data_IF_478340517921
#
_entry.id   IF_478340517921
#
_cell.length_a   1.000
_cell.length_b   1.000
_cell.length_c   1.000
_cell.angle_alpha   90.00
_cell.angle_beta   90.00
_cell.angle_gamma   90.00
#
_symmetry.space_group_name_H-M   'P 1'
#
loop_
_entity.id
_entity.type
_entity.pdbx_description
1 polymer ?
#
# COMPACT_ATOMS: atom_id res chain seq x y z
N UNK A 1 56.95 -36.95 -21.42
CA UNK A 1 58.03 -37.91 -21.79
C UNK A 1 57.35 -39.46 -22.12
N UNK A 2 57.68 -40.38 -22.97
CA UNK A 2 58.06 -40.49 -24.25
C UNK A 2 58.19 -41.36 -24.67
N UNK A 3 57.94 -42.34 -25.78
CA UNK A 3 57.56 -42.14 -26.87
C UNK A 3 57.29 -43.03 -28.03
N UNK A 4 57.25 -43.09 -29.29
CA UNK A 4 57.35 -42.89 -30.57
C UNK A 4 56.48 -42.81 -31.94
N UNK A 5 56.43 -41.98 -32.61
CA UNK A 5 56.01 -41.78 -34.02
C UNK A 5 56.55 -43.41 -34.51
N UNK A 6 56.60 -43.63 -36.43
CA UNK A 6 56.13 -43.09 -37.52
C UNK A 6 55.51 -43.62 -38.51
N UNK A 7 55.39 -42.61 -39.73
CA UNK A 7 55.70 -42.86 -41.21
C UNK A 7 54.24 -43.11 -41.88
N UNK A 8 53.59 -42.08 -42.81
CA UNK A 8 53.22 -42.37 -43.69
C UNK A 8 53.57 -43.00 -44.56
N UNK A 9 52.59 -43.00 -46.41
CA UNK A 9 53.40 -42.37 -47.40
C UNK A 9 52.10 -41.65 -48.69
N UNK A 10 52.50 -41.07 -49.53
CA UNK A 10 51.73 -40.43 -50.31
C UNK A 10 52.36 -40.75 -51.67
N UNK A 11 50.74 -40.71 -52.29
CA UNK A 11 50.56 -40.46 -53.71
C UNK A 11 49.40 -40.35 -54.07
N UNK A 12 48.42 -39.53 -54.60
CA UNK A 12 49.23 -38.24 -55.50
C UNK A 12 47.86 -39.03 -57.03
N UNK A 13 47.46 -38.62 -57.72
CA UNK A 13 46.80 -38.53 -58.97
C UNK A 13 44.99 -38.77 -58.94
N UNK A 14 44.63 -37.84 -59.71
CA UNK A 14 44.40 -36.58 -60.95
C UNK A 14 43.34 -36.41 -60.78
N UNK A 15 43.72 -34.65 -61.15
CA UNK A 15 42.63 -34.09 -62.41
C UNK A 15 41.78 -34.11 -63.16
N UNK A 16 40.45 -33.55 -63.45
CA UNK A 16 39.58 -33.26 -64.39
C UNK A 16 39.25 -31.87 -64.24
N UNK A 17 39.48 -30.88 -65.46
CA UNK A 17 38.74 -29.77 -65.45
C UNK A 17 37.04 -29.50 -66.26
N UNK A 18 36.66 -28.37 -65.99
CA UNK A 18 35.47 -27.72 -66.88
C UNK A 18 34.59 -27.04 -66.23
N UNK A 19 35.22 -25.63 -66.83
CA UNK A 19 34.76 -24.22 -66.77
C UNK A 19 33.14 -24.01 -66.40
N UNK A 20 32.85 -23.16 -65.68
CA UNK A 20 31.84 -22.59 -65.82
C UNK A 20 31.75 -20.98 -65.07
N UNK A 21 32.02 -20.12 -65.58
CA UNK A 21 31.94 -18.64 -65.25
C UNK A 21 29.98 -18.36 -64.69
N UNK A 22 29.32 -17.76 -63.69
CA UNK A 22 28.57 -17.44 -63.60
C UNK A 22 28.90 -16.26 -62.40
N UNK A 23 29.05 -14.77 -63.08
CA UNK A 23 28.93 -13.58 -61.87
C UNK A 23 27.25 -13.53 -61.96
N UNK A 24 26.51 -13.81 -60.89
CA UNK A 24 25.24 -13.28 -60.25
C UNK A 24 25.21 -13.13 -58.46
N UNK A 25 24.59 -12.02 -58.12
CA UNK A 25 24.38 -11.41 -57.38
C UNK A 25 24.29 -11.94 -55.66
N UNK A 26 24.65 -11.00 -54.59
CA UNK A 26 24.51 -11.96 -53.29
C UNK A 26 22.80 -11.74 -53.29
N UNK A 27 22.19 -12.71 -52.62
CA UNK A 27 21.00 -12.41 -52.41
C UNK A 27 19.83 -11.40 -51.50
N UNK A 28 19.02 -11.13 -51.71
CA UNK A 28 17.88 -10.28 -51.64
C UNK A 28 18.09 -10.09 -49.94
N UNK A 29 17.97 -8.37 -49.82
CA UNK A 29 17.86 -7.72 -48.60
C UNK A 29 16.15 -8.27 -47.85
N UNK A 30 16.35 -8.45 -46.66
CA UNK A 30 15.11 -8.98 -46.14
C UNK A 30 14.37 -7.47 -45.92
N UNK A 31 12.90 -8.34 -46.17
CA UNK A 31 11.99 -7.32 -46.20
C UNK A 31 10.80 -7.69 -46.02
N UNK A 32 10.80 -8.15 -44.54
CA UNK A 32 9.64 -8.76 -43.57
C UNK A 32 9.28 -7.13 -43.11
N UNK A 33 8.16 -6.85 -42.50
CA UNK A 33 8.03 -5.51 -41.90
C UNK A 33 9.03 -6.17 -40.64
N UNK A 34 9.79 -4.75 -39.60
CA UNK A 34 10.47 -4.96 -38.82
C UNK A 34 9.20 -6.15 -37.69
N UNK A 35 10.16 -7.33 -36.83
CA UNK A 35 9.37 -7.77 -35.48
C UNK A 35 9.76 -6.76 -34.56
N UNK A 36 8.63 -6.32 -34.46
CA UNK A 36 8.14 -5.31 -32.93
C UNK A 36 9.17 -5.21 -32.23
N UNK A 37 9.92 -4.42 -31.59
CA UNK A 37 11.10 -4.31 -30.56
C UNK A 37 10.56 -5.35 -29.91
N UNK A 38 11.15 -5.95 -29.03
CA UNK A 38 10.70 -7.20 -27.71
C UNK A 38 10.13 -6.10 -26.72
N UNK A 39 9.21 -6.54 -26.50
CA UNK A 39 8.26 -5.26 -25.85
C UNK A 39 8.50 -5.15 -24.07
N UNK A 40 8.76 -3.62 -24.52
CA UNK A 40 9.24 -3.35 -23.04
C UNK A 40 8.27 -3.52 -21.97
N UNK A 41 8.33 -4.11 -21.02
CA UNK A 41 7.78 -5.24 -20.40
C UNK A 41 6.46 -4.81 -20.01
N UNK A 42 5.56 -6.27 -20.55
CA UNK A 42 4.38 -5.88 -20.01
C UNK A 42 4.18 -6.34 -19.12
N UNK A 43 3.38 -5.46 -18.19
CA UNK A 43 3.45 -5.98 -17.03
C UNK A 43 1.54 -5.71 -16.22
N UNK A 44 1.42 -6.84 -16.84
CA UNK A 44 -0.46 -7.31 -17.06
C UNK A 44 -1.34 -6.96 -15.72
N UNK A 45 -0.33 -7.81 -14.85
CA UNK A 45 -1.32 -7.68 -13.11
C UNK A 45 -0.96 -6.30 -12.61
N UNK A 46 -0.14 -5.38 -13.43
CA UNK A 46 0.34 -3.82 -12.22
C UNK A 46 -1.02 -3.05 -13.20
N UNK A 47 -1.48 -3.19 -14.60
CA UNK A 47 -2.04 -3.14 -15.10
C UNK A 47 -3.38 -3.41 -14.78
N UNK A 48 -4.24 -4.53 -14.43
CA UNK A 48 -4.93 -4.73 -13.75
C UNK A 48 -5.63 -4.26 -12.26
N UNK A 49 -4.80 -4.38 -11.45
CA UNK A 49 -4.78 -4.16 -10.06
C UNK A 49 -4.76 -2.17 -10.23
N UNK A 50 -4.15 -1.40 -10.94
CA UNK A 50 -4.42 -0.02 -11.41
C UNK A 50 -5.92 0.00 -11.99
N UNK A 51 -6.20 -0.54 -12.64
CA UNK A 51 -7.53 -0.19 -13.30
C UNK A 51 -8.49 -0.79 -12.20
N UNK A 52 -8.48 -1.86 -11.33
CA UNK A 52 -8.91 -1.95 -10.07
C UNK A 52 -9.38 -1.03 -9.27
N UNK A 53 -7.90 -0.36 -8.91
CA UNK A 53 -7.94 0.68 -7.95
C UNK A 53 -8.34 2.10 -8.32
N UNK A 54 -9.09 2.25 -9.86
CA UNK A 54 -9.40 3.22 -10.34
C UNK A 54 -10.77 3.47 -10.51
N UNK A 55 -11.48 1.98 -10.90
CA UNK A 55 -12.80 1.41 -10.74
C UNK A 55 -13.28 1.60 -8.99
N UNK A 56 -12.50 1.48 -8.68
CA UNK A 56 -13.30 1.57 -6.93
C UNK A 56 -13.07 2.73 -6.26
N UNK A 57 -12.20 3.50 -6.67
CA UNK A 57 -12.16 4.98 -6.29
C UNK A 57 -13.43 5.25 -7.00
N UNK A 58 -13.79 5.20 -8.16
CA UNK A 58 -14.82 5.61 -9.12
C UNK A 58 -16.62 5.15 -8.49
N UNK A 59 -16.42 4.39 -7.27
CA UNK A 59 -17.90 3.49 -6.84
C UNK A 59 -18.14 2.35 -7.73
N UNK A 60 -17.55 1.92 -8.43
CA UNK A 60 -17.82 0.84 -9.32
C UNK A 60 -16.55 -0.09 -9.32
N UNK A 61 -16.39 -0.67 -8.04
CA UNK A 61 -15.14 -2.31 -8.21
C UNK A 61 -15.64 -3.24 -9.09
N UNK A 62 -14.96 -3.50 -10.03
CA UNK A 62 -15.29 -4.69 -11.01
C UNK A 62 -14.79 -5.90 -10.54
N UNK A 63 -13.75 -6.34 -9.88
CA UNK A 63 -13.24 -7.02 -9.27
C UNK A 63 -14.00 -7.50 -7.58
N UNK A 64 -14.27 -8.37 -7.63
CA UNK A 64 -14.96 -8.87 -6.42
C UNK A 64 -14.05 -10.34 -6.41
N UNK A 65 -13.31 -9.95 -5.07
CA UNK A 65 -12.05 -11.36 -4.62
C UNK A 65 -13.52 -12.60 -3.78
N UNK A 66 -12.61 -12.87 -2.97
CA UNK A 66 -13.12 -13.59 -1.26
C UNK A 66 -13.64 -12.81 -1.14
N UNK A 67 -14.64 -13.05 0.50
CA UNK A 67 -15.04 -11.95 1.23
C UNK A 67 -14.61 -10.35 1.51
N UNK A 68 -13.55 -10.80 2.02
CA UNK A 68 -12.45 -10.24 2.34
C UNK A 68 -11.30 -9.73 1.52
N UNK A 69 -10.64 -10.21 0.42
CA UNK A 69 -9.84 -9.97 -0.25
C UNK A 69 -9.44 -10.24 -1.92
N UNK A 70 -8.81 -9.91 -2.31
CA UNK A 70 -8.53 -9.87 -3.59
C UNK A 70 -7.10 -10.55 -4.11
N UNK A 71 -6.33 -10.93 -4.43
CA UNK A 71 -5.12 -11.85 -4.61
C UNK A 71 -4.70 -11.85 -5.88
N UNK A 72 -2.97 -11.34 -6.12
CA UNK A 72 -3.00 -11.24 -7.37
C UNK A 72 -1.26 -12.00 -7.16
N UNK A 73 -1.18 -12.70 -7.89
CA UNK A 73 0.42 -13.40 -8.12
C UNK A 73 1.24 -12.25 -9.30
N UNK A 74 2.24 -11.77 -8.97
CA UNK A 74 3.18 -10.51 -9.95
C UNK A 74 4.69 -11.21 -10.30
N UNK A 75 4.90 -10.85 -11.20
CA UNK A 75 5.86 -11.35 -12.13
C UNK A 75 7.01 -10.25 -11.40
N UNK A 76 8.43 -10.62 -11.36
CA UNK A 76 9.43 -9.60 -11.21
C UNK A 76 9.47 -8.35 -11.98
N UNK A 77 9.46 -6.66 -10.60
CA UNK A 77 9.04 -5.37 -11.23
C UNK A 77 8.18 -5.11 -11.66
N UNK A 78 6.82 -5.71 -11.58
CA UNK A 78 5.27 -5.77 -11.64
C UNK A 78 4.86 -4.85 -10.46
N UNK A 79 5.34 -4.92 -9.48
CA UNK A 79 5.13 -4.08 -7.83
C UNK A 79 6.00 -2.87 -7.67
N UNK A 80 6.67 -2.73 -8.67
CA UNK A 80 7.51 -1.34 -8.86
C UNK A 80 7.06 -0.38 -9.97
N UNK A 81 6.57 -1.35 -10.82
CA UNK A 81 5.56 -0.54 -11.87
C UNK A 81 4.23 -0.16 -11.11
N UNK A 82 3.77 -0.89 -10.26
CA UNK A 82 2.45 -0.81 -9.58
C UNK A 82 3.05 0.91 -8.55
N UNK A 83 3.88 1.29 -8.02
CA UNK A 83 4.39 2.41 -7.24
C UNK A 83 4.81 3.23 -8.24
N UNK A 84 5.45 3.37 -9.22
CA UNK A 84 6.07 4.14 -10.40
C UNK A 84 4.42 4.60 -10.37
N UNK A 85 3.57 3.82 -11.27
CA UNK A 85 2.47 4.34 -11.78
C UNK A 85 1.17 4.82 -11.11
N UNK A 86 1.50 4.72 -9.23
CA UNK A 86 0.57 5.93 -7.94
C UNK A 86 1.53 6.87 -8.11
N UNK A 87 3.08 7.11 -7.76
CA UNK A 87 3.65 8.14 -8.12
C UNK A 87 3.23 9.05 -9.24
N UNK A 88 2.97 8.58 -10.51
CA UNK A 88 2.70 9.31 -11.91
C UNK A 88 0.99 9.47 -11.83
N UNK A 89 0.33 9.10 -10.94
CA UNK A 89 -1.22 9.35 -10.91
C UNK A 89 -1.58 10.07 -9.46
N UNK A 90 -0.74 11.16 -8.55
CA UNK A 90 -1.20 11.53 -7.22
C UNK A 90 -2.37 11.53 -6.86
N UNK A 91 -3.92 11.65 -7.79
CA UNK A 91 -5.36 11.81 -7.25
C UNK A 91 -5.46 9.86 -6.71
N UNK A 92 -5.19 8.83 -7.79
CA UNK A 92 -5.10 7.86 -7.39
C UNK A 92 -4.37 7.37 -6.26
N UNK A 93 -2.74 7.60 -5.99
CA UNK A 93 -2.02 7.76 -5.10
C UNK A 93 -2.73 7.90 -3.60
N UNK A 94 -3.05 9.10 -3.54
CA UNK A 94 -3.70 9.72 -3.00
C UNK A 94 -5.03 9.00 -2.16
N UNK A 95 -5.72 8.51 -3.45
CA UNK A 95 -6.81 7.47 -2.54
C UNK A 95 -6.48 5.89 -1.94
N UNK A 96 -5.56 5.78 -2.68
CA UNK A 96 -4.68 4.45 -2.22
C UNK A 96 -4.39 4.80 -0.82
N UNK A 97 -3.21 5.45 -0.67
CA UNK A 97 -3.22 5.77 0.48
C UNK A 97 -4.26 6.31 1.65
N UNK A 98 -4.98 6.29 1.49
CA UNK A 98 -6.04 6.85 2.44
C UNK A 98 -7.14 5.82 2.28
N UNK A 99 -7.92 5.03 1.43
CA UNK A 99 -8.56 4.29 1.36
C UNK A 99 -8.02 2.36 0.85
N UNK A 100 -7.05 2.39 0.72
CA UNK A 100 -6.82 0.90 0.25
C UNK A 100 -6.10 0.31 0.90
N UNK A 101 -6.43 -0.72 1.85
CA UNK A 101 -5.41 -1.45 2.44
C UNK A 101 -5.22 -2.41 1.70
N UNK A 102 -3.29 -2.81 1.88
CA UNK A 102 -2.91 -3.52 1.11
C UNK A 102 -1.43 -4.54 1.72
N UNK A 103 -1.22 -5.93 1.23
CA UNK A 103 0.13 -6.49 1.39
C UNK A 103 0.86 -6.71 0.37
N UNK A 104 2.02 -6.75 0.25
CA UNK A 104 2.81 -7.41 -0.66
C UNK A 104 3.75 -8.03 -0.36
N UNK A 105 4.33 -9.00 -0.32
CA UNK A 105 5.56 -10.08 0.30
C UNK A 105 6.40 -10.19 -1.09
N UNK A 106 7.89 -9.63 -1.16
CA UNK A 106 8.31 -9.69 -2.06
C UNK A 106 8.96 -11.20 -2.56
N UNK A 107 9.22 -12.41 -1.54
CA UNK A 107 9.25 -13.42 -1.71
C UNK A 107 8.38 -14.45 -2.24
N UNK A 108 6.87 -14.31 -2.21
CA UNK A 108 5.94 -14.87 -2.86
C UNK A 108 5.13 -14.48 -3.65
N UNK A 109 5.52 -13.07 -4.31
CA UNK A 109 5.66 -11.99 -4.90
C UNK A 109 3.71 -11.82 -5.17
N UNK A 110 3.46 -12.40 -3.83
CA UNK A 110 1.80 -11.75 -3.78
C UNK A 110 1.14 -10.60 -3.00
N UNK A 111 0.63 -9.88 -4.17
CA UNK A 111 0.21 -8.43 -3.82
C UNK A 111 -1.09 -9.11 -3.48
N UNK A 112 -1.81 -8.26 -2.54
CA UNK A 112 -3.40 -8.76 -1.50
C UNK A 112 -3.89 -7.38 -1.37
N UNK A 113 -5.16 -7.47 -1.88
CA UNK A 113 -6.11 -5.76 -1.52
C UNK A 113 -7.01 -6.51 -0.70
N UNK A 114 -6.69 -6.04 0.60
CA UNK A 114 -8.05 -6.23 1.52
C UNK A 114 -8.91 -5.07 1.48
N UNK A 115 -10.06 -6.08 2.10
CA UNK A 115 -11.69 -5.58 1.54
C UNK A 115 -12.25 -5.73 2.85
N UNK A 116 -12.04 -4.74 3.71
CA UNK A 116 -12.57 -3.98 4.72
C UNK A 116 -14.86 -4.55 4.68
N UNK A 117 -14.77 -5.12 5.68
CA UNK A 117 -17.12 -4.56 5.92
C UNK A 117 -17.20 -3.46 6.69
N UNK A 118 -18.31 -3.13 6.21
CA UNK A 118 -18.88 -1.78 7.26
C UNK A 118 -18.99 -2.00 8.83
N UNK A 119 -18.75 -3.05 9.56
CA UNK A 119 -18.40 -3.59 10.51
C UNK A 119 -17.40 -3.31 11.45
N UNK A 120 -16.50 -4.00 10.36
CA UNK A 120 -15.20 -3.72 10.26
C UNK A 120 -14.67 -2.32 10.53
N UNK A 121 -14.57 -1.72 9.46
CA UNK A 121 -14.46 -0.22 9.40
C UNK A 121 -15.18 0.51 10.79
N UNK A 122 -16.33 0.45 11.59
CA UNK A 122 -16.85 0.79 12.37
C UNK A 122 -16.36 0.47 13.79
N UNK A 123 -16.23 -0.97 13.96
CA UNK A 123 -15.56 -1.20 14.89
C UNK A 123 -14.15 -0.81 15.31
N UNK A 124 -13.32 -0.81 14.11
CA UNK A 124 -11.71 0.08 13.82
C UNK A 124 -11.77 1.18 14.32
N UNK A 125 -12.61 1.72 14.17
CA UNK A 125 -12.73 3.68 13.90
C UNK A 125 -13.26 3.70 15.30
N UNK A 126 -14.33 3.09 16.13
CA UNK A 126 -14.68 3.47 16.88
C UNK A 126 -13.30 2.51 18.52
N UNK A 127 -12.63 1.72 18.10
CA UNK A 127 -11.40 1.62 19.11
C UNK A 127 -10.44 2.72 18.53
N UNK A 128 -10.18 2.64 17.36
CA UNK A 128 -9.31 3.80 17.24
C UNK A 128 -9.55 5.08 18.01
N UNK A 129 -10.70 5.14 17.96
CA UNK A 129 -11.44 6.57 18.14
C UNK A 129 -11.18 6.83 20.50
N UNK A 130 -11.11 6.29 20.77
CA UNK A 130 -11.43 5.66 22.16
C UNK A 130 -9.79 6.14 22.66
N UNK A 131 -8.56 4.97 22.10
CA UNK A 131 -7.20 5.08 22.37
C UNK A 131 -7.05 6.71 21.96
N UNK A 132 -7.30 7.04 20.81
CA UNK A 132 -6.56 8.53 19.90
C UNK A 132 -7.13 9.73 20.90
N UNK A 133 -8.36 9.75 21.63
CA UNK A 133 -8.75 10.55 22.22
C UNK A 133 -7.96 10.68 24.01
N UNK A 134 -7.44 9.14 24.28
CA UNK A 134 -6.82 9.28 25.78
C UNK A 134 -5.53 9.90 25.55
N UNK A 135 -4.42 9.70 24.27
CA UNK A 135 -3.77 9.89 24.02
C UNK A 135 -3.58 11.21 23.64
N UNK A 136 -4.76 12.16 23.42
CA UNK A 136 -4.87 13.31 23.00
C UNK A 136 -5.26 14.28 24.82
N UNK A 137 -5.78 13.43 25.89
CA UNK A 137 -5.93 13.43 26.87
C UNK A 137 -4.26 13.68 27.76
N UNK A 138 -3.45 12.59 27.75
CA UNK A 138 -2.18 12.95 28.43
C UNK A 138 -1.03 14.07 27.25
N UNK A 139 -1.37 13.80 26.15
CA UNK A 139 -0.92 14.82 25.67
C UNK A 139 -0.63 16.31 26.22
N UNK A 140 -1.54 16.65 26.96
CA UNK A 140 -1.71 18.18 27.79
C UNK A 140 -1.07 18.02 29.11
N UNK A 141 -0.27 17.16 29.59
CA UNK A 141 0.45 16.85 30.68
C UNK A 141 1.94 17.66 30.44
N UNK A 142 2.65 18.26 31.29
CA UNK A 142 3.65 18.84 31.52
C UNK A 142 5.14 17.79 31.85
N UNK A 143 4.53 16.63 32.04
CA UNK A 143 5.74 15.71 32.11
C UNK A 143 6.14 14.92 30.85
N UNK A 144 6.98 13.83 31.19
CA UNK A 144 7.41 13.01 30.43
C UNK A 144 6.30 12.10 29.41
N UNK A 145 5.34 11.54 30.12
CA UNK A 145 4.40 10.90 29.81
C UNK A 145 3.24 11.89 28.26
N UNK A 146 3.33 12.97 28.51
CA UNK A 146 2.81 14.51 27.75
C UNK A 146 3.81 14.49 26.30
N UNK A 147 5.09 14.69 27.09
CA UNK A 147 6.31 15.20 25.81
C UNK A 147 5.93 13.76 25.21
N UNK A 148 5.93 12.03 25.21
CA UNK A 148 5.49 11.36 24.55
C UNK A 148 4.24 11.42 23.97
N UNK A 149 2.84 11.34 24.45
CA UNK A 149 1.76 11.72 24.10
C UNK A 149 1.91 12.79 23.01
N UNK A 150 2.79 13.69 22.95
CA UNK A 150 3.27 15.02 21.59
C UNK A 150 3.50 14.54 20.56
N UNK A 151 4.89 13.45 20.64
CA UNK A 151 5.54 13.15 19.37
C UNK A 151 4.66 11.46 18.96
N UNK A 152 3.56 11.38 19.41
CA UNK A 152 2.46 10.53 19.04
C UNK A 152 2.35 10.68 16.73
N UNK A 153 2.34 10.01 16.67
CA UNK A 153 1.71 10.31 15.09
C UNK A 153 0.47 10.08 14.44
N UNK A 154 -0.45 11.46 14.30
CA UNK A 154 -1.93 11.32 13.82
C UNK A 154 -2.03 10.57 12.56
N UNK A 155 -1.87 9.12 12.47
CA UNK A 155 -1.70 8.21 11.37
C UNK A 155 -3.23 7.86 10.82
N UNK A 156 -3.73 9.18 10.18
CA UNK A 156 -5.31 9.26 9.17
C UNK A 156 -4.91 8.50 8.09
N UNK A 157 -5.58 7.31 7.37
CA UNK A 157 -5.76 6.66 6.15
C UNK A 157 -5.67 4.99 6.68
N UNK A 158 -4.99 4.95 5.29
CA UNK A 158 -3.89 3.58 5.27
C UNK A 158 -3.36 3.63 4.89
N UNK A 159 -2.27 3.53 6.15
CA UNK A 159 -0.59 3.53 6.12
C UNK A 159 0.16 2.14 5.78
N UNK A 160 0.90 2.08 4.76
CA UNK A 160 1.43 0.92 4.38
C UNK A 160 3.12 1.32 4.92
N UNK A 161 3.75 0.18 5.79
CA UNK A 161 5.28 0.07 6.30
C UNK A 161 6.03 -0.96 5.47
N UNK A 162 7.37 -0.84 5.21
CA UNK A 162 8.03 -1.76 4.75
C UNK A 162 9.01 -1.88 5.83
N UNK A 163 8.76 -3.55 5.88
CA UNK A 163 9.31 -4.70 7.28
C UNK A 163 10.59 -4.54 6.83
N UNK A 164 11.80 -4.85 7.36
CA UNK A 164 12.83 -5.32 7.31
C UNK A 164 12.93 -6.82 6.97
N UNK A 165 13.92 -7.57 5.61
CA UNK A 165 13.78 -8.45 5.18
C UNK A 165 14.12 -9.47 6.66
N UNK A 166 13.14 -10.75 6.39
CA UNK A 166 13.90 -11.72 7.57
C UNK A 166 15.47 -12.48 7.15
N UNK A 167 16.28 -12.56 8.05
CA UNK A 167 17.36 -13.16 7.54
C UNK A 167 17.24 -14.52 7.85
N UNK A 168 17.52 -15.44 6.85
CA UNK A 168 17.13 -16.61 6.88
C UNK A 168 17.57 -17.64 7.32
N UNK A 169 17.17 -17.48 9.09
CA UNK A 169 17.92 -18.35 10.02
C UNK A 169 16.93 -19.82 10.32
N UNK A 170 15.96 -20.07 9.31
CA UNK A 170 14.83 -20.90 9.40
C UNK A 170 15.67 -22.00 8.85
N UNK A 171 16.75 -22.54 8.42
CA UNK A 171 17.94 -23.31 8.31
C UNK A 171 18.13 -24.18 9.38
N UNK A 172 17.16 -25.21 9.30
CA UNK A 172 17.38 -26.87 10.08
C UNK A 172 18.77 -26.80 10.14
N UNK A 173 19.59 -27.11 11.91
CA UNK A 173 20.88 -27.09 11.83
C UNK A 173 21.67 -28.29 11.43
N UNK A 174 21.98 -28.74 10.14
CA UNK A 174 22.53 -29.48 9.30
C UNK A 174 23.74 -28.67 8.98
N UNK A 175 24.97 -28.84 9.57
CA UNK A 175 26.08 -27.83 9.28
C UNK A 175 26.84 -28.66 8.14
N UNK A 176 26.83 -27.85 7.02
CA UNK A 176 26.89 -27.93 6.04
C UNK A 176 27.70 -27.02 4.95
N UNK A 177 29.20 -26.65 5.70
CA UNK A 177 29.93 -26.34 4.86
C UNK A 177 29.85 -25.78 3.74
N UNK A 178 30.41 -24.52 3.72
CA UNK A 178 30.55 -23.52 2.44
C UNK A 178 30.22 -23.83 0.76
N UNK A 179 29.07 -23.32 1.21
CA UNK A 179 28.39 -22.50 0.02
C UNK A 179 28.27 -20.42 0.35
N UNK A 180 28.75 -20.12 -0.52
CA UNK A 180 28.13 -18.84 -0.56
C UNK A 180 26.35 -18.57 0.09
N UNK A 181 25.72 -18.42 0.57
CA UNK A 181 24.11 -18.35 0.76
C UNK A 181 23.85 -16.95 0.90
N UNK A 182 23.10 -17.18 -0.50
CA UNK A 182 22.26 -16.05 -0.79
C UNK A 182 21.32 -15.74 0.04
N UNK A 183 21.44 -14.62 0.57
CA UNK A 183 20.97 -14.16 1.66
C UNK A 183 19.02 -13.83 0.76
N UNK A 184 18.11 -14.21 1.00
CA UNK A 184 17.25 -14.51 0.39
C UNK A 184 16.55 -13.73 1.13
N UNK A 185 16.75 -12.31 1.28
CA UNK A 185 16.61 -11.27 2.19
C UNK A 185 15.13 -10.13 1.34
N UNK A 186 14.43 -10.83 1.50
CA UNK A 186 12.87 -10.17 0.12
C UNK A 186 12.41 -9.49 1.45
N UNK A 187 11.65 -8.68 0.95
CA UNK A 187 11.13 -7.56 1.86
C UNK A 187 9.16 -7.73 2.31
N UNK A 188 8.78 -7.63 2.81
CA UNK A 188 7.39 -7.19 3.34
C UNK A 188 6.65 -5.89 3.44
N UNK A 189 5.71 -5.37 3.01
CA UNK A 189 5.41 -4.11 2.68
C UNK A 189 3.68 -4.43 3.37
N UNK A 190 3.08 -4.09 4.15
CA UNK A 190 2.18 -4.33 5.24
C UNK A 190 1.27 -2.72 5.67
N UNK A 191 -0.44 -2.94 5.00
CA UNK A 191 -0.95 -1.73 5.36
C UNK A 191 -1.87 -2.25 6.84
N UNK A 192 -2.02 -2.21 8.17
CA UNK A 192 -2.43 -2.40 9.35
C UNK A 192 -3.56 -1.69 9.40
N UNK A 193 -4.45 -2.00 10.53
CA UNK A 193 -6.13 -1.68 10.26
C UNK A 193 -5.60 -0.38 11.31
N UNK A 194 -5.20 -0.52 12.74
CA UNK A 194 -4.32 1.07 13.27
C UNK A 194 -2.77 0.35 13.61
N UNK A 195 -2.31 1.40 13.08
CA UNK A 195 -0.95 1.35 13.53
C UNK A 195 -1.17 2.29 14.96
N UNK A 196 -0.24 2.24 15.97
CA UNK A 196 -0.04 3.58 16.78
C UNK A 196 1.97 3.54 16.81
N UNK A 197 2.14 4.75 16.38
CA UNK A 197 3.85 5.18 16.31
C UNK A 197 4.23 6.45 16.47
N UNK A 198 5.40 6.24 17.71
CA UNK A 198 5.61 7.49 17.82
C UNK A 198 6.62 8.21 16.44
N UNK A 199 6.39 9.39 16.62
CA UNK A 199 7.48 10.58 15.48
C UNK A 199 8.98 9.73 15.31
N UNK A 200 9.39 9.81 16.37
CA UNK A 200 11.18 9.12 16.15
C UNK A 200 11.22 7.49 15.70
N UNK A 201 9.86 6.79 15.58
CA UNK A 201 10.13 5.24 14.73
C UNK A 201 10.01 4.95 13.28
N UNK A 202 10.55 4.46 12.67
CA UNK A 202 9.98 4.20 11.47
C UNK A 202 8.73 3.25 11.27
N UNK A 203 8.70 2.21 12.04
CA UNK A 203 7.86 1.48 12.35
C UNK A 203 6.72 1.76 13.63
N UNK A 204 5.50 1.09 13.61
CA UNK A 204 4.79 1.66 14.78
C UNK A 204 4.99 0.50 16.09
N UNK A 205 5.34 0.84 17.42
CA UNK A 205 5.41 0.08 18.21
C UNK A 205 3.71 -0.97 18.79
N UNK A 206 2.37 -0.15 18.43
CA UNK A 206 1.62 -1.19 18.64
C UNK A 206 0.64 -0.99 17.42
N UNK A 207 0.34 -2.40 17.15
CA UNK A 207 -0.89 -2.73 15.91
C UNK A 207 -1.88 -3.41 16.32
N UNK A 208 -3.08 -2.79 15.67
CA UNK A 208 -4.49 -3.73 16.14
C UNK A 208 -4.83 -4.14 14.68
N UNK A 209 -5.36 -5.33 14.26
CA UNK A 209 -5.96 -5.53 13.80
C UNK A 209 -7.30 -6.49 14.01
N UNK A 210 -8.02 -6.28 12.93
CA UNK A 210 -9.45 -6.64 13.19
C UNK A 210 -10.29 -7.81 11.44
N UNK A 211 -10.28 -8.95 12.38
CA UNK A 211 -10.89 -9.88 11.37
C UNK A 211 -12.41 -9.84 11.60
N UNK A 212 -13.02 -10.06 10.67
CA UNK A 212 -14.67 -9.87 10.70
C UNK A 212 -14.94 -11.11 9.65
N UNK A 213 -14.25 -11.73 8.45
CA UNK A 213 -14.61 -12.65 8.29
C UNK A 213 -13.18 -13.86 8.14
N UNK A 214 -12.19 -13.15 8.29
CA UNK A 214 -10.64 -13.96 8.86
C UNK A 214 -10.76 -14.59 9.52
N UNK A 215 -10.09 -15.86 9.50
CA UNK A 215 -9.87 -16.83 10.95
C UNK A 215 -8.07 -16.44 11.90
N UNK A 216 -8.78 -16.68 12.67
CA UNK A 216 -8.02 -16.12 14.13
C UNK A 216 -6.57 -17.06 13.96
N UNK A 217 -6.39 -18.16 13.22
CA UNK A 217 -4.89 -18.27 12.67
C UNK A 217 -4.12 -17.16 11.46
N UNK A 218 -5.00 -16.47 10.62
CA UNK A 218 -4.31 -15.40 9.82
C UNK A 218 -3.83 -14.78 10.93
N UNK A 219 -5.12 -13.83 11.68
CA UNK A 219 -4.28 -13.43 12.85
C UNK A 219 -3.05 -13.51 13.77
N UNK A 220 -3.47 -14.87 14.08
CA UNK A 220 -1.69 -15.56 14.59
C UNK A 220 -0.38 -15.32 13.99
N UNK A 221 -1.01 -15.36 12.76
CA UNK A 221 -0.05 -15.41 11.47
C UNK A 221 0.90 -14.12 11.05
N UNK A 222 -0.07 -13.08 11.10
CA UNK A 222 0.27 -11.66 11.09
C UNK A 222 0.74 -10.51 12.26
N UNK A 223 0.54 -11.23 13.60
CA UNK A 223 0.74 -11.21 14.38
C UNK A 223 2.30 -11.76 14.52
N UNK A 224 2.86 -12.58 14.10
CA UNK A 224 3.90 -12.96 13.96
C UNK A 224 4.88 -12.22 12.96
N UNK A 225 4.46 -12.30 11.95
CA UNK A 225 5.05 -11.19 10.87
C UNK A 225 5.31 -9.92 11.29
N UNK A 226 4.35 -8.82 11.95
CA UNK A 226 4.71 -7.63 12.26
C UNK A 226 5.55 -8.01 13.71
N UNK A 227 5.39 -8.38 14.51
CA UNK A 227 6.69 -8.72 15.99
C UNK A 227 7.85 -9.36 15.60
N UNK A 228 8.05 -10.24 14.58
CA UNK A 228 9.16 -10.55 14.13
C UNK A 228 9.86 -10.06 12.96
N UNK A 229 8.86 -9.67 12.18
CA UNK A 229 10.16 -9.11 10.88
C UNK A 229 9.87 -7.85 10.74
N UNK A 230 9.67 -7.58 12.29
CA UNK A 230 10.17 -6.00 12.25
C UNK A 230 11.49 -5.96 13.39
N UNK A 231 11.75 -7.35 13.55
CA UNK A 231 12.81 -7.29 14.34
C UNK A 231 13.17 -6.37 15.63
N UNK A 232 11.58 -6.63 16.28
CA UNK A 232 10.74 -6.34 17.66
C UNK A 232 10.61 -4.82 17.59
N UNK A 233 10.73 -4.09 16.49
CA UNK A 233 10.40 -2.22 16.52
C UNK A 233 8.82 -2.68 16.66
N UNK A 234 7.83 -3.68 16.37
CA UNK A 234 6.54 -3.76 17.09
C UNK A 234 6.77 -4.36 18.43
N UNK A 235 5.99 -3.69 19.26
CA UNK A 235 5.86 -4.47 20.62
C UNK A 235 4.88 -5.41 21.25
N UNK A 236 4.11 -4.97 20.77
CA UNK A 236 2.97 -5.37 20.71
C UNK A 236 1.66 -5.45 19.43
N UNK A 237 1.14 -6.82 19.47
CA UNK A 237 0.17 -6.96 18.45
C UNK A 237 -1.47 -6.94 19.04
N UNK A 238 -2.05 -6.34 19.24
CA UNK A 238 -4.10 -6.67 18.93
C UNK A 238 -4.83 -7.26 17.92
N UNK A 239 -5.09 -8.86 18.38
CA UNK A 239 -5.97 -9.08 16.86
C UNK A 239 -7.43 -9.23 17.58
N UNK A 240 -8.34 -8.78 17.28
CA UNK A 240 -9.73 -9.03 17.21
C UNK A 240 -10.83 -10.28 16.40
N UNK A 241 -11.15 -10.72 16.53
CA UNK A 241 -11.99 -11.74 15.85
C UNK A 241 -13.61 -11.45 16.15
N UNK A 242 -13.87 -11.09 15.14
CA UNK A 242 -15.69 -10.38 15.55
C UNK A 242 -16.73 -11.37 14.83
N UNK A 243 -16.21 -12.23 13.85
CA UNK A 243 -16.79 -13.41 13.28
C UNK A 243 -18.16 -13.21 12.68
N UNK A 244 -18.24 -13.06 11.51
CA UNK A 244 -19.41 -13.37 10.84
C UNK A 244 -19.90 -14.94 10.40
N UNK A 245 -21.17 -14.93 11.32
CA UNK A 245 -21.68 -16.10 11.60
C UNK A 245 -22.58 -16.05 12.92
N UNK A 246 -23.58 -17.06 13.39
CA UNK A 246 -24.72 -17.68 13.59
C UNK A 246 -24.67 -16.99 15.37
N UNK A 247 -23.44 -17.04 15.61
CA UNK A 247 -23.52 -16.29 17.28
C UNK A 247 -22.72 -15.11 17.34
N UNK A 248 -23.00 -14.16 18.24
CA UNK A 248 -22.67 -12.99 18.40
C UNK A 248 -21.13 -12.91 19.14
N UNK A 249 -20.51 -14.43 19.06
CA UNK A 249 -19.46 -14.13 19.58
C UNK A 249 -18.30 -13.48 19.11
N UNK A 250 -17.67 -12.82 19.84
CA UNK A 250 -16.36 -11.50 19.77
C UNK A 250 -15.51 -12.06 20.69
N UNK A 251 -14.38 -12.37 20.14
CA UNK A 251 -12.88 -12.60 21.19
C UNK A 251 -11.94 -11.57 20.71
N UNK A 252 -10.84 -11.34 21.23
CA UNK A 252 -9.51 -10.72 21.31
C UNK A 252 -8.20 -11.64 21.44
N UNK A 253 -6.66 -11.21 20.94
CA UNK A 253 -6.08 -11.67 21.59
C UNK A 253 -5.24 -10.78 21.27
N UNK A 254 -3.87 -11.13 22.00
CA UNK A 254 -2.80 -9.67 22.36
C UNK A 254 -1.48 -10.67 22.16
N UNK A 255 -0.60 -10.12 21.54
CA UNK A 255 0.62 -11.01 21.21
C UNK A 255 1.74 -9.82 21.46
N UNK A 256 2.92 -10.18 22.27
CA UNK A 256 4.23 -9.75 22.63
C UNK A 256 5.71 -9.83 21.76
N UNK A 257 6.20 -9.32 21.39
CA UNK A 257 7.65 -9.40 21.03
C UNK A 257 8.29 -10.34 22.19
N UNK A 258 9.04 -11.18 22.11
CA UNK A 258 9.85 -11.73 23.28
C UNK A 258 11.63 -12.02 22.89
N UNK A 259 12.42 -11.00 23.11
CA UNK A 259 13.79 -11.26 22.87
C UNK A 259 14.58 -11.91 23.80
N UNK A 260 15.15 -13.38 23.91
CA UNK A 260 16.04 -13.67 24.61
C UNK A 260 17.03 -14.85 24.24
N UNK A 261 18.10 -14.92 25.00
CA UNK A 261 19.37 -16.01 24.28
C UNK A 261 19.79 -15.74 22.54
N UNK A 262 19.38 -14.90 22.44
CA UNK A 262 19.88 -14.52 20.62
C UNK A 262 18.60 -14.65 19.97
N UNK A 263 17.08 -15.25 20.44
CA UNK A 263 16.06 -15.89 19.87
C UNK A 263 15.02 -14.76 20.01
N UNK A 264 14.55 -14.04 18.91
CA UNK A 264 13.70 -12.94 18.94
C UNK A 264 12.25 -14.14 18.79
N UNK A 265 10.90 -14.00 19.23
CA UNK A 265 9.84 -14.92 19.70
C UNK A 265 8.69 -14.27 19.28
N UNK A 266 7.39 -14.97 19.42
CA UNK A 266 6.30 -14.24 19.56
C UNK A 266 5.57 -15.09 20.70
N UNK A 267 5.10 -14.19 21.76
CA UNK A 267 4.39 -14.61 23.10
C UNK A 267 3.07 -14.42 22.99
N UNK A 268 2.00 -15.04 23.26
CA UNK A 268 0.55 -15.00 23.53
C UNK A 268 0.50 -14.58 24.84
N UNK A 269 0.24 -12.84 25.25
CA UNK A 269 -0.59 -12.54 26.20
C UNK A 269 -1.51 -13.16 26.83
N UNK A 270 -2.56 -12.80 25.99
CA UNK A 270 -4.17 -13.80 25.61
C UNK A 270 -4.30 -13.87 24.40
N UNK A 271 -4.68 -15.06 24.26
CA UNK A 271 -5.53 -16.01 23.19
C UNK A 271 -6.60 -16.33 23.10
N UNK A 272 -7.29 -15.77 21.91
CA UNK A 272 -8.93 -15.66 21.57
C UNK A 272 -9.63 -16.31 22.69
N UNK A 273 -9.10 -14.72 24.06
CA UNK A 273 -10.06 -14.51 25.20
C UNK A 273 -11.25 -13.70 24.45
N UNK A 274 -12.52 -14.30 24.85
CA UNK A 274 -14.09 -13.89 24.50
C UNK A 274 -14.37 -12.06 25.45
N UNK A 275 -14.48 -11.38 24.06
CA UNK A 275 -15.40 -10.39 25.06
C UNK A 275 -16.81 -10.74 24.80
N UNK A 276 -17.50 -11.05 23.97
CA UNK A 276 -18.70 -11.50 23.97
C UNK A 276 -19.12 -12.70 23.88
N UNK A 277 -20.07 -12.77 24.16
CA UNK A 277 -20.70 -14.39 24.61
C UNK A 277 -21.44 -14.66 23.06
N UNK A 278 -22.27 -16.19 23.56
CA UNK A 278 -23.11 -16.36 22.12
C UNK A 278 -23.80 -15.87 21.99
N UNK A 279 -24.76 -15.04 23.14
CA UNK A 279 -26.09 -14.41 23.32
C UNK A 279 -25.90 -12.98 23.11
N UNK A 280 -24.86 -12.75 23.20
CA UNK A 280 -24.19 -11.43 22.19
C UNK A 280 -24.06 -10.27 23.64
N UNK A 281 -23.78 -10.76 24.80
CA UNK A 281 -23.76 -9.98 26.46
C UNK A 281 -22.02 -9.82 26.22
N UNK A 282 -21.52 -9.19 27.47
CA UNK A 282 -20.24 -8.78 27.48
C UNK A 282 -20.13 -10.21 28.50
N UNK A 283 -18.15 -10.44 28.41
CA UNK A 283 -17.64 -11.82 29.22
C UNK A 283 -17.39 -10.75 30.84
N UNK A 284 -17.52 -12.10 31.67
CA UNK A 284 -16.98 -11.59 33.20
C UNK A 284 -15.56 -11.49 33.32
N UNK A 285 -14.58 -11.33 32.00
CA UNK A 285 -13.21 -10.98 32.34
C UNK A 285 -13.19 -9.30 32.90
N UNK A 286 -11.62 -9.15 33.08
CA UNK A 286 -11.07 -7.94 33.44
C UNK A 286 -10.90 -7.35 31.93
N UNK A 287 -10.90 -6.04 31.93
CA UNK A 287 -10.23 -5.25 30.72
C UNK A 287 -9.10 -5.70 30.09
N UNK A 288 -9.27 -4.98 28.80
CA UNK A 288 -8.14 -4.71 27.97
C UNK A 288 -7.70 -3.88 28.35
N UNK A 289 -6.07 -3.84 28.42
CA UNK A 289 -5.04 -2.96 28.80
C UNK A 289 -4.01 -2.46 27.40
N UNK A 290 -3.90 -1.03 27.63
CA UNK A 290 -2.81 -0.20 26.56
C UNK A 290 -2.09 0.22 27.41
N UNK A 291 -0.49 0.01 27.03
CA UNK A 291 0.49 0.96 28.07
C UNK A 291 1.20 1.60 27.05
N UNK A 292 0.97 2.80 27.55
CA UNK A 292 1.74 4.12 26.84
C UNK A 292 2.98 3.43 26.26
N UNK A 293 3.80 3.01 26.67
CA UNK A 293 5.62 2.46 26.47
C UNK A 293 5.40 1.80 25.09
N UNK A 294 3.88 0.98 25.26
CA UNK A 294 3.83 0.22 24.04
C UNK A 294 4.04 0.40 22.70
N UNK A 295 3.71 1.89 22.55
CA UNK A 295 3.21 2.81 21.61
C UNK A 295 4.55 2.98 20.49
N UNK A 296 5.91 2.67 21.06
CA UNK A 296 6.91 3.44 20.67
C UNK A 296 7.84 1.84 20.03
N UNK A 297 9.16 2.41 19.71
CA UNK A 297 9.99 1.27 19.94
C UNK A 297 10.39 1.13 20.99
N UNK A 298 10.97 0.14 22.40
CA UNK A 298 11.49 -0.22 23.61
C UNK A 298 12.09 0.88 24.02
N UNK A 299 13.11 1.07 22.74
CA UNK A 299 14.59 2.28 23.42
C UNK A 299 13.87 3.61 23.23
N UNK A 300 13.51 3.91 22.45
CA UNK A 300 12.53 5.35 22.13
C UNK A 300 11.42 5.59 23.61
N UNK A 301 11.19 4.39 23.81
CA UNK A 301 9.99 4.58 25.10
C UNK A 301 10.85 4.97 26.27
N UNK A 302 12.06 3.76 26.52
CA UNK A 302 12.58 4.59 27.49
C UNK A 302 13.93 5.75 27.21
N UNK A 303 14.01 6.53 26.47
CA UNK A 303 14.65 7.78 26.91
C UNK A 303 13.37 9.19 26.88
N UNK A 304 12.24 8.62 26.37
CA UNK A 304 11.41 9.51 26.65
C UNK A 304 10.54 9.47 28.10
N UNK A 305 10.27 8.82 28.11
CA UNK A 305 9.48 7.90 29.12
C UNK A 305 10.28 7.47 30.92
N UNK A 306 10.96 7.13 30.10
CA UNK A 306 12.23 6.60 31.70
C UNK A 306 11.31 5.78 31.85
N UNK A 307 10.43 5.96 33.40
CA UNK A 307 10.21 5.03 34.66
C UNK A 307 8.79 5.84 34.59
N UNK A 308 8.27 6.24 33.49
CA UNK A 308 6.65 6.62 34.01
C UNK A 308 5.77 5.76 32.39
N UNK A 309 4.72 5.52 33.15
CA UNK A 309 4.00 4.67 32.46
C UNK A 309 2.44 5.20 32.23
N UNK A 310 1.79 4.61 31.25
CA UNK A 310 0.14 5.16 31.50
C UNK A 310 -0.61 3.91 31.32
N UNK A 311 -1.85 3.76 31.64
CA UNK A 311 -2.57 2.27 31.18
C UNK A 311 -3.84 2.87 30.56
N UNK A 312 -4.10 2.53 29.46
CA UNK A 312 -6.05 2.73 29.11
C UNK A 312 -6.55 1.45 29.27
N UNK A 313 -7.23 1.05 30.21
CA UNK A 313 -8.03 0.26 30.70
C UNK A 313 -9.55 -0.04 29.59
N UNK A 314 -9.81 -0.27 28.37
CA UNK A 314 -10.75 -0.93 27.95
C UNK A 314 -11.63 -1.92 28.43
N UNK A 315 -13.00 -1.99 28.60
CA UNK A 315 -13.81 -3.32 29.32
C UNK A 315 -14.25 -3.63 28.26
N UNK A 316 -14.64 -4.95 28.51
CA UNK A 316 -15.82 -5.64 27.53
C UNK A 316 -16.96 -5.15 27.28
N UNK A 317 -17.39 -4.47 28.27
CA UNK A 317 -18.90 -3.70 27.50
C UNK A 317 -18.34 -2.66 26.62
N UNK A 318 -17.42 -1.87 26.82
CA UNK A 318 -16.95 -0.95 26.14
C UNK A 318 -16.71 -1.64 24.28
N UNK A 319 -15.93 -2.81 24.13
CA UNK A 319 -16.20 -3.30 23.54
C UNK A 319 -17.44 -3.80 22.44
N UNK A 320 -17.89 -5.16 23.28
CA UNK A 320 -19.37 -5.00 23.06
C UNK A 320 -20.56 -3.76 22.33
N UNK A 321 -19.81 -2.43 23.19
CA UNK A 321 -20.95 -1.05 22.46
C UNK A 321 -20.19 -0.77 21.05
N UNK A 322 -18.82 -1.38 20.65
CA UNK A 322 -18.26 -0.65 20.00
C UNK A 322 -19.02 -1.79 18.56
N UNK A 323 -18.62 -2.73 18.93
CA UNK A 323 -19.25 -3.66 17.79
C UNK A 323 -20.48 -3.94 17.59
N UNK A 324 -21.93 -3.44 19.03
CA UNK A 324 -23.02 -3.40 18.48
C UNK A 324 -23.40 -2.09 17.89
N UNK A 325 -22.63 -1.16 17.75
CA UNK A 325 -22.98 0.26 17.38
C UNK A 325 -22.53 -0.15 16.20
N UNK A 326 -21.08 -0.70 15.53
CA UNK A 326 -21.13 -1.86 14.13
C UNK A 326 -21.95 -2.02 13.94
N UNK A 327 -22.69 -2.89 13.79
CA UNK A 327 -23.91 -3.71 13.83
C UNK A 327 -25.14 -2.62 13.52
N UNK A 328 -25.49 -2.69 14.11
CA UNK A 328 -26.85 -1.54 14.10
C UNK A 328 -26.48 -0.61 13.06
N UNK A 329 -25.30 0.24 13.02
CA UNK A 329 -25.30 1.14 11.24
C UNK A 329 -25.08 0.07 10.22
N UNK A 330 -25.05 -0.98 10.38
CA UNK A 330 -25.64 -1.59 9.09
C UNK A 330 -26.51 -2.45 8.87
N UNK A 331 -27.16 -2.61 10.22
CA UNK A 331 -28.87 -2.45 10.57
C UNK A 331 -29.81 -1.61 9.32
N UNK A 332 -29.62 0.07 10.62
CA UNK A 332 -30.22 0.96 9.83
C UNK A 332 -29.55 1.53 8.69
N UNK A 333 -28.43 0.91 7.61
CA UNK A 333 -28.42 1.29 6.18
C UNK A 333 -28.80 -0.01 5.69
N UNK A 334 -29.67 -1.17 5.97
CA UNK A 334 -30.17 -2.04 5.43
C UNK A 334 -31.56 -1.92 5.59
N UNK A 335 -32.33 -1.22 6.60
CA UNK A 335 -33.66 -0.97 6.90
C UNK A 335 -33.94 0.54 6.19
N UNK A 336 -32.96 1.07 5.21
CA UNK A 336 -33.55 2.67 4.97
C UNK A 336 -33.55 3.21 5.91
N UNK A 337 -33.13 3.59 7.66
CA UNK A 337 -33.02 4.11 8.41
C UNK A 337 -32.68 5.71 8.61
N UNK A 338 -32.10 5.60 7.64
CA UNK A 338 -31.33 6.95 7.02
C UNK A 338 -32.01 7.49 6.66
N UNK A 339 -32.59 9.08 7.56
CA UNK A 339 -33.21 10.08 6.48
C UNK A 339 -32.89 10.80 5.70
N UNK A 340 -32.90 10.21 4.62
CA UNK A 340 -32.52 10.71 3.26
C UNK A 340 -33.66 11.87 2.36
N UNK A 341 -33.45 13.10 2.42
CA UNK A 341 -34.05 14.62 2.13
C UNK A 341 -34.52 14.10 0.72
N UNK A 342 -35.79 13.20 0.57
CA UNK A 342 -36.19 13.04 -0.56
C UNK A 342 -36.61 14.40 -1.10
N UNK A 343 -35.98 15.02 -2.36
CA UNK A 343 -36.17 16.13 -3.56
C UNK A 343 -37.28 15.47 -4.06
N UNK A 344 -38.61 16.38 -3.89
CA UNK A 344 -39.25 16.45 -4.84
C UNK A 344 -39.92 15.96 -6.20
N UNK A 345 -40.00 14.68 -6.71
CA UNK A 345 -39.72 14.04 -8.37
C UNK A 345 -40.41 15.06 -9.04
N UNK A 346 -39.13 15.37 -9.81
CA UNK A 346 -39.41 16.22 -11.34
C UNK A 346 -38.71 17.48 -10.78
N UNK A 347 -38.32 17.76 -9.63
CA UNK A 347 -36.59 18.74 -9.68
C UNK A 347 -35.13 18.36 -10.45
N UNK A 348 -35.18 19.55 -11.80
CA UNK A 348 -34.19 19.39 -12.24
C UNK A 348 -33.24 19.65 -11.48
N UNK A 349 -32.37 19.04 -11.67
CA UNK A 349 -30.96 19.20 -10.81
C UNK A 349 -29.80 20.09 -12.07
N UNK A 350 -29.33 20.69 -11.90
CA UNK A 350 -28.91 22.10 -13.01
C UNK A 350 -27.13 21.03 -12.72
N UNK A 351 -26.53 21.59 -14.33
CA UNK A 351 -25.40 20.86 -13.72
C UNK A 351 -24.55 21.76 -12.87
N UNK A 352 -23.01 21.49 -12.90
CA UNK A 352 -22.50 21.95 -11.59
C UNK A 352 -21.88 23.22 -12.47
N UNK A 353 -22.40 24.28 -12.05
CA UNK A 353 -21.55 25.27 -12.98
C UNK A 353 -20.02 25.56 -12.70
N UNK A 354 -19.28 26.02 -13.27
CA UNK A 354 -17.69 25.98 -13.17
C UNK A 354 -17.62 27.08 -11.52
N UNK A 355 -16.89 26.16 -11.02
CA UNK A 355 -16.48 27.39 -9.32
C UNK A 355 -15.55 28.45 -10.28
N UNK A 356 -15.71 29.67 -10.18
CA UNK A 356 -14.65 30.82 -10.84
C UNK A 356 -13.34 30.30 -10.16
N UNK A 357 -12.65 30.39 -11.15
CA UNK A 357 -11.11 30.66 -10.84
C UNK A 357 -10.59 31.35 -9.93
N UNK A 358 -10.04 31.26 -8.49
CA UNK A 358 -9.63 31.39 -7.29
C UNK A 358 -8.64 32.43 -7.53
N UNK A 359 -8.95 33.92 -8.11
CA UNK A 359 -7.57 34.86 -7.60
C UNK A 359 -6.32 33.96 -7.01
N UNK A 360 -5.19 34.50 -7.77
CA UNK A 360 -4.22 33.51 -6.78
C UNK A 360 -3.70 34.60 -6.20
N UNK A 361 -3.61 33.93 -4.94
CA UNK A 361 -3.46 34.82 -3.59
C UNK A 361 -2.21 35.09 -3.60
N UNK A 362 -1.43 35.80 -2.64
CA UNK A 362 0.57 35.63 -2.01
C UNK A 362 0.66 34.86 -1.83
N UNK A 363 -0.36 33.59 -1.32
CA UNK A 363 0.06 32.52 -0.13
C UNK A 363 0.30 31.24 -1.43
N UNK A 364 -0.13 31.83 -2.74
CA UNK A 364 -0.30 30.59 -3.50
C UNK A 364 0.57 30.89 -4.52
N UNK A 365 1.35 32.35 -4.61
CA UNK A 365 2.25 32.72 -5.30
C UNK A 365 3.72 32.25 -4.62
N UNK A 366 3.80 31.99 -3.07
CA UNK A 366 4.57 31.67 -2.38
C UNK A 366 4.64 30.15 -2.12
N UNK A 367 3.85 29.56 -1.90
CA UNK A 367 3.64 28.14 -2.39
C UNK A 367 4.52 27.64 -3.83
N UNK A 368 3.75 28.62 -4.92
CA UNK A 368 4.16 28.16 -6.50
C UNK A 368 6.16 28.94 -6.72
N UNK A 369 6.75 29.83 -5.67
CA UNK A 369 8.00 29.90 -5.59
C UNK A 369 8.72 28.91 -5.46
N UNK A 370 8.23 28.68 -3.92
CA UNK A 370 8.46 27.25 -3.47
C UNK A 370 8.70 26.04 -4.16
N UNK A 371 7.86 25.73 -4.65
CA UNK A 371 7.69 24.62 -5.65
C UNK A 371 8.60 24.91 -6.81
N UNK A 372 8.26 25.87 -7.72
CA UNK A 372 9.70 25.88 -8.55
C UNK A 372 10.92 25.89 -8.12
N UNK A 373 11.21 26.37 -6.93
CA UNK A 373 12.39 26.43 -6.10
C UNK A 373 12.59 24.77 -6.10
N UNK A 374 11.96 24.27 -5.30
CA UNK A 374 12.41 22.42 -5.13
C UNK A 374 12.37 21.99 -6.49
N UNK A 375 11.74 22.50 -7.34
CA UNK A 375 11.44 21.72 -8.65
C UNK A 375 13.18 21.96 -9.61
N UNK A 376 13.36 23.16 -9.38
CA UNK A 376 14.72 23.86 -10.06
C UNK A 376 16.06 23.03 -9.45
N UNK A 377 15.81 22.90 -7.77
CA UNK A 377 16.77 21.69 -7.61
C UNK A 377 16.82 20.91 -7.77
N UNK A 378 15.51 19.52 -8.27
CA UNK A 378 15.73 18.60 -8.64
C UNK A 378 16.00 18.55 -9.78
N UNK A 379 15.93 19.14 -10.62
CA UNK A 379 16.61 19.31 -12.09
C UNK A 379 18.51 19.45 -12.14
N UNK A 380 18.40 20.57 -11.19
CA UNK A 380 19.89 20.56 -11.24
C UNK A 380 20.75 19.68 -10.50
N UNK A 381 19.81 18.73 -9.63
CA UNK A 381 20.40 17.07 -9.34
C UNK A 381 20.47 16.15 -10.23
N UNK A 382 20.30 16.15 -11.62
CA UNK A 382 20.69 16.01 -12.82
C UNK A 382 19.44 15.05 -13.42
N UNK A 383 19.41 15.60 -14.91
CA UNK A 383 19.99 14.92 -16.20
C UNK A 383 20.97 14.48 -17.38
N UNK A 384 21.17 13.85 -17.47
CA UNK A 384 22.58 13.71 -18.46
C UNK A 384 22.13 13.63 -19.75
N UNK A 385 22.22 15.57 -20.28
CA UNK A 385 22.60 15.34 -21.83
C UNK A 385 21.09 15.28 -22.78
N UNK A 386 20.23 16.17 -22.65
CA UNK A 386 19.10 15.58 -24.09
C UNK A 386 19.89 16.59 -25.42
N UNK A 387 19.66 15.43 -26.04
CA UNK A 387 20.35 16.27 -27.61
C UNK A 387 19.46 15.97 -28.97
N UNK A 388 18.95 17.74 -28.33
CA UNK A 388 17.55 17.39 -29.54
C UNK A 388 18.08 17.73 -30.81
N UNK A 389 17.12 16.99 -32.23
CA UNK A 389 17.02 17.30 -33.21
C UNK A 389 17.00 19.15 -33.86
N UNK A 390 17.48 19.66 -34.60
CA UNK A 390 17.44 21.44 -35.32
C UNK A 390 16.25 21.23 -35.56
N UNK A 391 15.80 22.67 -35.87
CA UNK A 391 14.49 23.33 -36.36
C UNK A 391 14.82 23.68 -37.56
N UNK A 392 13.59 23.48 -38.49
CA UNK A 392 13.06 24.13 -39.51
C UNK A 392 12.15 25.11 -39.48
N UNK A 393 12.27 26.44 -40.83
CA UNK A 393 11.46 27.57 -40.34
C UNK A 393 10.84 27.90 -41.57
N UNK A 394 9.36 27.84 -42.25
CA UNK A 394 9.16 28.45 -42.84
C UNK A 394 7.45 28.12 -43.27
N UNK A 395 6.51 29.56 -43.08
CA UNK A 395 6.50 30.27 -43.38
C UNK A 395 5.19 31.56 -43.37
N UNK A 396 5.21 32.78 -43.07
CA UNK A 396 4.24 33.76 -43.39
C UNK A 396 3.38 33.95 -44.09
N UNK A 397 1.86 34.29 -44.23
CA UNK A 397 0.89 35.03 -44.72
C UNK A 397 -0.64 34.83 -44.33
N UNK A 398 -1.36 35.32 -43.59
CA UNK A 398 -2.09 37.01 -43.76
C UNK A 398 -2.83 37.60 -44.47
N UNK A 399 -3.97 37.63 -44.11
CA UNK A 399 -5.23 38.98 -44.50
C UNK A 399 -6.25 38.88 -43.63
N UNK A 400 -6.83 39.39 -42.98
CA UNK A 400 -7.78 41.28 -42.79
C UNK A 400 -8.75 41.14 -44.29
N UNK A 401 -9.74 41.69 -44.35
CA UNK A 401 -10.57 42.50 -43.40
C UNK A 401 -12.47 42.85 -43.69
N UNK A 402 -13.54 43.20 -43.49
CA UNK A 402 -14.09 43.88 -42.47
C UNK A 402 -15.35 43.57 -42.16
N UNK A 403 -16.46 43.53 -41.45
CA UNK A 403 -16.49 44.59 -40.38
C UNK A 403 -18.21 45.61 -40.85
N UNK A 404 -18.80 45.68 -39.85
CA UNK A 404 -20.26 46.65 -40.17
C UNK A 404 -21.34 46.09 -40.89
N UNK A 405 -22.56 46.15 -41.46
CA UNK A 405 -23.56 47.29 -40.57
C UNK A 405 -24.98 47.31 -41.65
N UNK A 406 -25.93 47.50 -41.26
CA UNK A 406 -26.52 47.68 -40.02
C UNK A 406 -28.29 47.83 -40.19
N UNK A 407 -29.12 48.21 -39.56
CA UNK A 407 -30.07 48.57 -38.86
C UNK A 407 -31.63 47.78 -39.96
N UNK A 408 -32.44 48.35 -38.98
CA UNK A 408 -34.28 48.71 -39.21
C UNK A 408 -34.96 47.18 -39.98
N UNK A 409 -35.85 46.72 -38.72
CA UNK A 409 -37.44 46.33 -39.24
C UNK A 409 -38.00 47.53 -40.28
N UNK A 410 -39.40 47.20 -40.42
CA UNK A 410 -40.83 46.97 -39.26
C UNK A 410 -42.04 45.92 -39.59
N UNK A 411 -42.76 45.94 -39.10
CA UNK A 411 -44.05 45.84 -38.97
C UNK A 411 -44.91 44.64 -39.52
N UNK A 412 -45.70 44.24 -38.76
CA UNK A 412 -47.35 43.52 -38.57
C UNK A 412 -47.67 42.80 -40.08
N UNK A 413 -47.91 41.85 -39.86
CA UNK A 413 -49.50 41.00 -39.72
C UNK A 413 -49.77 40.23 -38.78
#
# INVERSE_FOLDING_TARGET
MCNSTPSSPIVTNRATDITSDQYITPPSSFIGPPTPPATEGRFPQAERILTNLRDTQRGHPKLRGKHWCIQFSLADGEFDEIVRRLEGDPDLNRYVKDKIRYDYDYKTRQFAIRMPSDIHETFREALHQEIWKWIKELATREDNVGIFARGMADTEGAPSYKFPPTLATDADHSIGSDATADVDSTQAIHTPDIPFRHEEDALPGTIIEVAYSQTSKDLRRLAYTYLVHSNAAVQVVFGFNLKDGPTQRAAFSVWRSKDEDDVLSMVPQYYNQEFRSVDGEPTGHGPLCFRLQDFAMDDTAKDILGADDEELSITMDQLCSFLSKAEKKVEDRKKGGLRTKRTRAGKRKLPLEETPERPITVEDEEEWEHDEARAAKRANEGDGSYSGPRKLTAGLTRRRSARLGDASQPSSS
#
